data_IF_756262167644
#
_entry.id   IF_756262167644
#
_cell.length_a   1.000
_cell.length_b   1.000
_cell.length_c   1.000
_cell.angle_alpha   90.00
_cell.angle_beta   90.00
_cell.angle_gamma   90.00
#
_symmetry.space_group_name_H-M   'P 1'
#
loop_
_entity.id
_entity.type
_entity.pdbx_description
1 polymer ?
#
# COMPACT_ATOMS: atom_id res chain seq x y z
N UNK A 1 1.56 -2.71 -17.76
CA UNK A 1 0.46 -3.68 -17.20
C UNK A 1 -0.60 -2.86 -16.48
N UNK A 2 -2.03 -2.78 -17.40
CA UNK A 2 -3.30 -2.02 -16.61
C UNK A 2 -3.54 -2.93 -15.67
N UNK A 3 -3.77 -1.82 -14.40
CA UNK A 3 -4.12 -3.30 -13.25
C UNK A 3 -5.66 -3.70 -13.37
N UNK A 4 -5.57 -4.68 -12.97
CA UNK A 4 -6.62 -5.74 -13.29
C UNK A 4 -7.96 -5.22 -12.15
N UNK A 5 -8.44 -3.74 -12.33
CA UNK A 5 -8.93 -3.75 -11.38
C UNK A 5 -10.65 -4.52 -11.50
N UNK A 6 -10.67 -5.31 -10.57
CA UNK A 6 -12.07 -5.47 -10.06
C UNK A 6 -12.88 -6.55 -10.16
N UNK A 7 -12.88 -7.60 -9.98
CA UNK A 7 -14.39 -8.52 -10.25
C UNK A 7 -14.78 -8.38 -9.38
N UNK A 8 -16.53 -8.91 -9.06
CA UNK A 8 -17.26 -8.64 -8.14
C UNK A 8 -16.94 -9.69 -7.38
N UNK A 9 -16.89 -9.32 -5.56
CA UNK A 9 -16.46 -10.01 -4.47
C UNK A 9 -15.68 -9.10 -3.20
N UNK A 10 -16.04 -9.82 -2.61
CA UNK A 10 -15.49 -9.34 -1.55
C UNK A 10 -14.13 -9.70 -0.34
N UNK A 11 -13.98 -8.01 -0.87
CA UNK A 11 -12.22 -7.65 -0.54
C UNK A 11 -11.73 -6.91 0.52
N UNK A 12 -10.87 -6.83 1.17
CA UNK A 12 -10.36 -6.44 2.18
C UNK A 12 -9.15 -5.70 1.60
N UNK A 13 -9.04 -3.90 2.46
CA UNK A 13 -8.18 -3.63 1.98
C UNK A 13 -7.68 -3.25 3.30
N UNK A 14 -6.26 -3.14 3.21
CA UNK A 14 -5.03 -2.82 4.43
C UNK A 14 -4.01 -1.98 4.29
N UNK A 15 -4.02 -0.51 4.81
CA UNK A 15 -2.53 0.11 4.89
C UNK A 15 -1.97 -0.43 6.21
N UNK A 16 -0.84 -1.17 6.00
CA UNK A 16 0.14 -1.37 7.43
C UNK A 16 1.11 -0.43 7.59
N UNK A 17 1.26 0.31 8.69
CA UNK A 17 2.39 0.88 9.08
C UNK A 17 3.20 0.29 10.55
N UNK A 18 3.87 0.40 10.62
CA UNK A 18 5.33 0.14 12.33
C UNK A 18 4.25 0.28 12.79
N UNK A 19 3.44 -0.76 13.93
CA UNK A 19 2.50 -0.21 15.19
C UNK A 19 3.56 0.02 16.64
N UNK A 20 4.87 0.25 15.99
CA UNK A 20 5.53 0.06 17.23
C UNK A 20 6.69 1.13 16.90
N UNK A 21 7.18 1.70 16.37
CA UNK A 21 7.62 3.33 16.11
C UNK A 21 6.67 3.60 15.08
N UNK A 22 6.80 5.14 15.48
CA UNK A 22 6.10 6.36 14.43
C UNK A 22 7.64 6.16 13.64
N UNK A 23 7.67 6.05 12.40
CA UNK A 23 8.76 6.40 11.46
C UNK A 23 9.92 5.58 10.73
N UNK A 24 9.56 4.43 12.08
CA UNK A 24 10.23 3.41 11.94
C UNK A 24 9.88 2.23 10.29
N UNK A 25 10.87 1.17 9.64
CA UNK A 25 10.50 0.11 9.09
C UNK A 25 9.62 -1.17 9.93
N UNK A 26 8.56 -1.75 8.66
CA UNK A 26 7.93 -2.54 8.90
C UNK A 26 8.49 -3.91 10.32
N UNK A 27 7.75 -3.96 11.30
CA UNK A 27 8.26 -5.22 12.06
C UNK A 27 8.35 -6.41 11.60
N UNK A 28 9.34 -7.30 11.50
CA UNK A 28 9.18 -8.51 10.82
C UNK A 28 8.50 -9.76 11.41
N UNK A 29 8.12 -9.98 12.69
CA UNK A 29 7.58 -10.72 13.17
C UNK A 29 6.03 -10.10 13.09
N UNK A 30 5.44 -9.28 13.10
CA UNK A 30 4.30 -8.50 12.92
C UNK A 30 4.06 -8.79 11.71
N UNK A 31 4.67 -8.51 10.98
CA UNK A 31 4.22 -8.80 9.22
C UNK A 31 4.21 -10.38 8.92
N UNK A 32 5.19 -11.58 9.52
CA UNK A 32 4.65 -13.03 9.10
C UNK A 32 3.13 -12.84 10.48
N UNK A 33 2.97 -12.28 11.14
CA UNK A 33 1.43 -12.86 11.42
C UNK A 33 0.77 -12.11 10.67
N UNK A 34 0.67 -11.13 10.42
CA UNK A 34 -0.15 -10.43 9.15
C UNK A 34 -0.57 -11.68 8.14
N UNK A 35 0.78 -11.71 7.93
CA UNK A 35 0.93 -12.77 6.18
C UNK A 35 0.23 -13.80 6.45
N UNK A 36 0.29 -14.29 7.63
CA UNK A 36 -0.37 -16.35 8.02
C UNK A 36 -1.73 -15.96 8.00
N UNK A 37 -2.04 -14.57 8.56
CA UNK A 37 -3.56 -14.16 9.00
C UNK A 37 -4.13 -14.31 7.90
N UNK A 38 -3.87 -13.83 6.84
CA UNK A 38 -4.32 -13.30 5.58
C UNK A 38 -4.56 -15.02 5.06
N UNK A 39 -3.61 -15.77 4.77
CA UNK A 39 -3.43 -16.76 4.39
C UNK A 39 -4.82 -17.65 4.60
N UNK A 40 -4.91 -17.39 5.94
CA UNK A 40 -6.14 -18.33 6.46
C UNK A 40 -7.13 -17.77 6.30
N UNK A 41 -7.58 -17.22 6.47
CA UNK A 41 -8.62 -15.54 5.83
C UNK A 41 -9.24 -15.87 4.20
N UNK A 42 -7.92 -16.51 3.54
CA UNK A 42 -8.23 -16.76 2.16
C UNK A 42 -8.58 -18.37 2.21
N UNK A 43 -8.08 -18.98 2.39
CA UNK A 43 -8.53 -20.51 2.91
C UNK A 43 -9.90 -20.59 3.25
N UNK A 44 -10.69 -20.09 4.09
CA UNK A 44 -11.82 -19.86 4.70
C UNK A 44 -12.91 -19.44 3.14
N UNK A 45 -12.13 -18.52 2.59
CA UNK A 45 -13.01 -18.12 1.01
C UNK A 45 -13.47 -16.84 1.20
N UNK A 46 -13.63 -16.25 2.46
CA UNK A 46 -14.10 -15.17 2.79
C UNK A 46 -13.06 -14.14 3.51
N UNK A 47 -12.60 -13.12 3.06
CA UNK A 47 -12.75 -12.71 1.46
C UNK A 47 -12.21 -13.25 0.58
N UNK A 48 -12.23 -13.00 -0.95
CA UNK A 48 -11.94 -13.86 -1.67
C UNK A 48 -10.81 -12.95 -2.69
N UNK A 49 -10.31 -12.06 -1.94
CA UNK A 49 -8.48 -11.69 -2.34
C UNK A 49 -8.40 -10.37 -1.04
N UNK A 50 -7.50 -9.93 -0.97
CA UNK A 50 -6.89 -9.19 -0.32
C UNK A 50 -5.61 -8.04 -1.01
N UNK A 51 -6.15 -6.85 -0.81
CA UNK A 51 -4.92 -5.79 -1.40
C UNK A 51 -4.27 -5.19 0.13
N UNK A 52 -2.73 -5.50 0.05
CA UNK A 52 -2.32 -4.95 0.98
C UNK A 52 -1.86 -3.56 0.46
N UNK A 53 -1.29 -2.94 1.40
CA UNK A 53 -1.03 -1.21 1.01
C UNK A 53 0.04 -1.08 1.50
N UNK A 54 1.25 -0.79 1.75
CA UNK A 54 2.60 -0.34 2.34
C UNK A 54 3.26 1.17 2.14
N UNK A 55 3.73 1.64 2.73
CA UNK A 55 4.92 2.72 2.70
C UNK A 55 5.72 1.59 2.18
N UNK A 56 6.58 2.90 0.82
CA UNK A 56 7.92 2.57 0.36
C UNK A 56 8.78 2.72 1.14
N UNK A 57 8.92 3.70 2.02
CA UNK A 57 9.70 4.87 2.83
C UNK A 57 9.96 3.23 4.26
N UNK A 58 9.29 2.30 4.39
CA UNK A 58 8.64 1.52 5.31
C UNK A 58 8.65 0.21 5.02
N UNK A 59 9.25 -0.10 3.86
CA UNK A 59 9.20 -1.62 3.91
C UNK A 59 10.87 -1.56 3.33
N UNK A 60 11.84 -2.54 4.23
CA UNK A 60 13.09 -3.12 4.14
C UNK A 60 13.21 -3.80 3.02
N UNK A 61 14.23 -4.98 2.61
CA UNK A 61 14.54 -5.70 1.81
C UNK A 61 14.18 -7.12 2.58
N UNK A 62 14.29 -7.32 4.04
CA UNK A 62 13.93 -8.17 4.37
C UNK A 62 12.33 -8.90 4.67
N UNK A 63 11.53 -7.20 4.94
CA UNK A 63 10.17 -7.27 4.51
C UNK A 63 9.38 -7.27 3.12
N UNK A 64 10.03 -6.92 2.16
CA UNK A 64 10.18 -7.31 0.95
C UNK A 64 10.64 -9.01 0.54
N UNK A 65 10.89 -9.64 1.17
CA UNK A 65 11.07 -11.29 0.93
C UNK A 65 9.89 -12.03 1.30
N UNK A 66 9.38 -11.59 2.49
CA UNK A 66 8.12 -11.90 3.19
C UNK A 66 7.00 -11.66 2.39
N UNK A 67 6.87 -10.56 1.85
CA UNK A 67 5.58 -9.74 0.78
C UNK A 67 5.80 -10.63 -0.38
N UNK A 68 7.05 -10.97 -1.02
CA UNK A 68 7.38 -11.65 -2.28
C UNK A 68 6.70 -13.10 -2.09
N UNK A 69 7.14 -13.54 -1.15
CA UNK A 69 6.64 -15.16 -0.27
C UNK A 69 5.07 -15.13 0.02
N UNK A 70 4.13 -14.24 0.25
CA UNK A 70 3.31 -14.30 0.34
C UNK A 70 2.37 -14.16 -1.10
N UNK A 71 2.70 -13.30 -1.90
CA UNK A 71 2.48 -13.29 -2.97
C UNK A 71 2.40 -14.09 -4.23
N UNK A 72 3.54 -15.01 -3.90
CA UNK A 72 3.53 -16.33 -4.60
C UNK A 72 2.86 -17.30 -4.33
N UNK A 73 2.52 -17.54 -2.68
CA UNK A 73 1.56 -18.27 -2.42
C UNK A 73 0.31 -18.41 -2.36
N UNK A 74 -0.41 -17.05 -2.91
CA UNK A 74 -1.36 -17.01 -2.84
C UNK A 74 -1.73 -15.80 -3.65
N UNK A 75 -2.41 -16.67 -4.84
CA UNK A 75 -2.47 -15.52 -6.10
C UNK A 75 -4.03 -14.89 -5.86
N UNK A 76 -4.54 -14.49 -5.12
CA UNK A 76 -5.41 -13.50 -4.64
C UNK A 76 -5.42 -12.79 -3.81
N UNK A 77 -3.89 -12.28 -3.39
CA UNK A 77 -3.16 -11.32 -2.98
C UNK A 77 -2.25 -10.36 -3.95
N UNK A 78 -3.12 -8.94 -3.69
CA UNK A 78 -2.34 -7.85 -4.02
C UNK A 78 -1.72 -7.22 -3.57
N UNK A 79 -0.50 -6.95 -3.66
CA UNK A 79 0.94 -6.16 -2.89
C UNK A 79 1.44 -4.74 -3.56
N UNK A 80 0.46 -3.59 -2.88
CA UNK A 80 1.47 -2.03 -3.27
C UNK A 80 1.87 -1.48 -2.71
N UNK A 81 2.66 -0.46 -3.34
CA UNK A 81 3.68 0.22 -2.72
C UNK A 81 3.42 1.17 -2.74
N UNK A 82 3.10 2.58 -1.42
CA UNK A 82 2.66 4.10 -2.04
C UNK A 82 4.23 4.78 -1.16
N UNK A 83 4.43 5.39 -1.75
CA UNK A 83 5.45 6.76 -1.40
C UNK A 83 4.91 8.09 -0.79
N UNK A 84 4.76 7.52 0.57
CA UNK A 84 4.20 8.37 1.88
C UNK A 84 5.16 10.03 1.77
N UNK A 85 5.83 9.82 1.14
CA UNK A 85 6.77 11.52 0.91
C UNK A 85 6.16 11.73 0.07
N UNK A 86 6.46 11.56 -0.76
CA UNK A 86 6.06 12.27 -2.01
C UNK A 86 4.54 12.42 -2.00
N UNK A 87 3.18 11.81 -1.58
CA UNK A 87 2.11 11.74 -1.33
C UNK A 87 2.15 13.46 -0.30
N UNK A 88 2.73 12.95 1.12
CA UNK A 88 2.77 14.39 1.93
C UNK A 88 3.20 15.67 1.52
N UNK A 89 4.66 15.46 0.48
CA UNK A 89 4.89 17.01 -0.27
C UNK A 89 3.45 17.44 -1.35
N UNK A 90 3.23 16.37 -1.95
CA UNK A 90 1.78 16.72 -2.78
C UNK A 90 1.06 17.07 -1.75
N UNK A 91 0.49 17.28 -0.62
CA UNK A 91 -0.46 17.48 -0.17
C UNK A 91 -0.29 18.92 0.94
N UNK A 92 1.26 19.04 1.16
CA UNK A 92 2.17 20.33 1.16
C UNK A 92 1.99 21.68 0.17
N UNK A 93 1.93 20.93 -0.83
CA UNK A 93 1.88 22.14 -2.20
C UNK A 93 0.74 22.20 -2.19
N UNK A 94 -0.50 21.58 -2.58
CA UNK A 94 -1.67 21.71 -2.70
C UNK A 94 -2.36 22.60 -1.41
N UNK A 95 -1.73 22.58 -0.62
CA UNK A 95 -2.29 23.64 0.75
C UNK A 95 -1.60 24.99 0.40
N UNK A 96 -0.50 24.95 -0.30
CA UNK A 96 -0.26 26.00 -0.67
C UNK A 96 -0.58 27.05 -2.28
N UNK A 97 -1.89 26.16 -2.75
CA UNK A 97 -2.00 26.95 -3.29
C UNK A 97 -3.63 27.07 -3.01
N UNK A 98 -3.83 28.78 -3.25
CA UNK A 98 -4.48 29.40 -2.77
C UNK A 98 -5.88 29.71 -3.81
N UNK A 99 -5.78 29.15 -4.85
CA UNK A 99 -6.73 29.86 -6.26
C UNK A 99 -6.68 28.47 -6.98
N UNK A 100 -8.02 28.31 -7.73
CA UNK A 100 -8.54 27.10 -9.04
C UNK A 100 -7.22 27.39 -10.36
N UNK A 101 -7.11 28.79 -10.18
CA UNK A 101 -5.53 28.91 -11.23
C UNK A 101 -4.68 28.32 -10.99
N UNK A 102 -4.18 28.84 -9.74
CA UNK A 102 -3.12 28.54 -9.02
C UNK A 102 -2.68 26.74 -9.11
N UNK A 103 -4.12 26.00 -9.07
CA UNK A 103 -4.09 24.28 -8.91
C UNK A 103 -3.95 24.25 -10.16
N UNK A 104 -4.07 24.40 -11.15
CA UNK A 104 -4.41 24.09 -12.55
C UNK A 104 -2.83 23.94 -13.61
N UNK A 105 -1.84 25.47 -13.21
CA UNK A 105 -0.76 25.71 -12.85
C UNK A 105 0.31 24.54 -12.35
N UNK A 106 0.17 24.29 -10.71
CA UNK A 106 1.09 23.27 -10.32
C UNK A 106 0.20 21.97 -11.08
N UNK A 107 -0.84 21.43 -11.61
CA UNK A 107 -0.80 20.50 -12.76
C UNK A 107 -0.31 20.34 -13.33
N UNK A 108 -0.16 21.16 -13.86
CA UNK A 108 0.54 20.83 -15.95
C UNK A 108 1.92 21.05 -15.54
N UNK A 109 2.55 21.56 -14.36
CA UNK A 109 4.34 21.39 -14.33
C UNK A 109 4.59 20.05 -13.45
N UNK A 110 3.89 19.59 -12.12
CA UNK A 110 3.86 17.91 -12.25
C UNK A 110 3.67 16.88 -13.19
N UNK A 111 2.96 17.34 -14.67
CA UNK A 111 3.02 16.69 -15.79
C UNK A 111 4.08 16.33 -16.51
N UNK A 112 5.02 17.35 -16.21
CA UNK A 112 6.35 17.66 -17.37
C UNK A 112 7.79 16.73 -16.22
#
# INVERSE_FOLDING_TARGET
MKPVYFKDGNYIYECKSSPEQQGGALNNKSLRIWTEDVKKLLEEQQPTAFRYIFPVNRVDSSNRIILEKLKKDCSHVDIQYYDCDSVDNLIKALEKVKSLSGLVEYINQARK
#
